data_IF_319083982085
#
_entry.id   IF_319083982085
#
_cell.length_a   1.000
_cell.length_b   1.000
_cell.length_c   1.000
_cell.angle_alpha   90.00
_cell.angle_beta   90.00
_cell.angle_gamma   90.00
#
_symmetry.space_group_name_H-M   'P 1'
#
loop_
_entity.id
_entity.type
_entity.pdbx_description
1 polymer ?
#
# COMPACT_ATOMS: atom_id res chain seq x y z
N UNK A 1 -7.58 -21.55 12.36
CA UNK A 1 -6.46 -21.82 11.62
C UNK A 1 -6.70 -22.43 10.42
N UNK A 2 -6.90 -21.15 9.60
CA UNK A 2 -6.67 -21.24 8.16
C UNK A 2 -5.50 -21.44 7.06
N UNK A 3 -5.28 -22.12 6.79
CA UNK A 3 -4.27 -22.55 5.93
C UNK A 3 -3.96 -21.91 4.99
N UNK A 4 -2.99 -21.13 4.54
CA UNK A 4 -2.67 -20.09 3.85
C UNK A 4 -0.95 -20.96 3.26
N UNK A 5 -1.62 -21.62 2.06
CA UNK A 5 -0.65 -22.19 1.34
C UNK A 5 0.33 -21.26 0.56
N UNK A 6 1.71 -21.09 1.00
CA UNK A 6 2.32 -20.34 0.33
C UNK A 6 2.60 -20.74 -1.09
N UNK A 7 2.25 -19.89 -2.11
CA UNK A 7 2.46 -19.92 -3.22
C UNK A 7 4.27 -20.18 -3.58
N UNK A 8 4.47 -21.02 -4.60
CA UNK A 8 6.02 -21.22 -4.82
C UNK A 8 6.84 -19.99 -4.50
N UNK A 9 7.76 -19.99 -3.90
CA UNK A 9 9.31 -18.68 -4.11
C UNK A 9 9.57 -19.20 -5.86
N UNK A 10 9.36 -18.07 -6.18
CA UNK A 10 10.26 -17.76 -7.66
C UNK A 10 11.48 -17.83 -7.31
N UNK A 11 12.26 -18.64 -8.00
CA UNK A 11 14.00 -18.48 -7.75
C UNK A 11 14.32 -17.30 -8.44
N UNK A 12 13.76 -16.49 -8.96
CA UNK A 12 14.19 -15.39 -9.70
C UNK A 12 14.82 -14.13 -8.44
N UNK A 13 14.99 -14.24 -7.11
CA UNK A 13 15.47 -13.45 -6.32
C UNK A 13 16.86 -13.19 -6.37
N UNK A 14 17.76 -14.30 -7.15
CA UNK A 14 19.28 -13.79 -7.19
C UNK A 14 19.65 -12.75 -8.35
N UNK A 15 18.96 -13.03 -9.55
CA UNK A 15 18.98 -11.87 -10.71
C UNK A 15 18.67 -10.76 -10.71
N UNK A 16 17.90 -10.38 -9.37
CA UNK A 16 17.15 -9.20 -9.28
C UNK A 16 18.52 -8.19 -8.47
N UNK A 17 19.48 -9.03 -7.62
CA UNK A 17 20.04 -8.42 -6.39
C UNK A 17 21.51 -7.67 -7.60
N UNK A 18 21.43 -8.55 -8.88
CA UNK A 18 22.65 -7.79 -9.55
C UNK A 18 21.86 -6.37 -10.32
N UNK A 19 20.95 -6.51 -10.71
CA UNK A 19 20.16 -5.47 -11.53
C UNK A 19 20.16 -4.65 -10.13
N UNK A 20 20.16 -4.61 -9.36
CA UNK A 20 19.85 -3.68 -8.18
C UNK A 20 21.22 -2.34 -8.30
N UNK A 21 22.32 -3.02 -8.10
CA UNK A 21 23.70 -2.96 -8.08
C UNK A 21 23.96 -1.94 -9.22
N UNK A 22 23.65 -2.47 -10.18
CA UNK A 22 23.72 -1.48 -11.72
C UNK A 22 22.84 -0.05 -11.90
N UNK A 23 21.54 -0.06 -11.20
CA UNK A 23 20.63 0.61 -10.81
C UNK A 23 20.96 1.67 -10.09
N UNK A 24 21.91 1.08 -8.72
CA UNK A 24 22.24 2.00 -7.73
C UNK A 24 23.39 3.18 -8.45
N UNK A 25 24.27 2.59 -9.13
CA UNK A 25 25.38 3.21 -9.53
C UNK A 25 25.54 4.36 -10.43
N UNK A 26 24.16 3.89 -11.19
CA UNK A 26 23.59 5.45 -12.10
C UNK A 26 22.60 6.29 -12.56
N UNK A 27 22.29 6.99 -11.19
CA UNK A 27 21.70 7.77 -10.55
C UNK A 27 22.95 8.55 -10.35
N UNK A 28 23.03 9.84 -11.06
CA UNK A 28 23.85 11.27 -11.33
C UNK A 28 23.05 12.30 -11.06
N UNK A 29 22.49 12.73 -9.91
CA UNK A 29 21.39 13.98 -9.77
C UNK A 29 21.61 14.61 -8.30
N UNK A 30 22.24 15.75 -8.16
CA UNK A 30 22.18 16.58 -7.60
C UNK A 30 20.68 16.99 -6.69
N UNK A 31 20.85 16.94 -5.27
CA UNK A 31 19.92 17.57 -4.47
C UNK A 31 18.74 16.58 -4.24
N UNK A 32 18.74 15.99 -2.56
CA UNK A 32 17.55 15.95 -2.23
C UNK A 32 17.03 14.56 -2.40
N UNK A 33 17.12 13.42 -2.93
CA UNK A 33 16.84 12.12 -3.15
C UNK A 33 17.14 11.68 -1.45
N UNK A 34 15.94 11.30 -0.52
CA UNK A 34 16.25 10.65 0.72
C UNK A 34 16.13 9.24 0.33
N UNK A 35 15.62 9.01 -0.60
CA UNK A 35 15.56 7.27 -1.04
C UNK A 35 16.75 7.24 -1.49
N UNK A 36 17.44 8.19 -2.13
CA UNK A 36 19.28 7.41 -2.82
C UNK A 36 19.83 7.49 -1.18
N UNK A 37 19.83 8.88 -0.90
CA UNK A 37 20.36 8.73 0.28
C UNK A 37 20.60 7.45 0.98
N UNK A 38 19.22 7.00 1.79
CA UNK A 38 19.00 5.80 2.29
C UNK A 38 19.35 4.75 1.85
N UNK A 39 19.53 4.65 0.40
CA UNK A 39 20.04 3.03 -0.74
C UNK A 39 21.73 3.22 -0.18
N UNK A 40 21.78 4.54 -0.48
CA UNK A 40 23.66 4.58 -0.48
C UNK A 40 24.23 4.27 0.93
N UNK A 41 23.48 4.28 2.31
CA UNK A 41 23.84 3.87 3.58
C UNK A 41 23.79 2.60 3.50
N UNK A 42 22.69 1.95 3.15
CA UNK A 42 22.48 0.49 3.29
C UNK A 42 23.49 -0.16 2.47
N UNK A 43 24.25 0.22 1.15
CA UNK A 43 25.03 -0.35 0.31
C UNK A 43 26.30 -0.61 1.11
N UNK A 44 26.66 0.14 1.64
CA UNK A 44 27.70 0.19 2.77
C UNK A 44 28.18 -1.09 3.86
N UNK A 45 27.04 -1.70 4.44
CA UNK A 45 27.14 -2.85 4.92
C UNK A 45 27.20 -4.12 3.81
N UNK A 46 28.22 -5.08 4.29
CA UNK A 46 28.33 -5.97 3.68
C UNK A 46 27.47 -7.60 3.62
N UNK A 47 26.77 -8.31 2.79
CA UNK A 47 26.02 -9.07 2.60
C UNK A 47 26.92 -10.24 3.99
N UNK A 48 25.69 -10.89 4.78
CA UNK A 48 26.66 -12.23 5.27
C UNK A 48 26.54 -13.20 4.48
N UNK A 49 27.73 -13.92 5.11
CA UNK A 49 27.48 -15.50 4.12
C UNK A 49 26.56 -16.64 5.23
N UNK A 50 26.38 -17.49 4.86
CA UNK A 50 25.48 -18.42 5.78
C UNK A 50 26.05 -19.25 7.14
N UNK A 51 27.42 -18.80 7.29
CA UNK A 51 27.62 -19.56 8.53
C UNK A 51 27.96 -18.09 9.08
N UNK A 52 28.06 -16.88 9.06
CA UNK A 52 27.45 -15.58 10.07
C UNK A 52 26.59 -15.77 10.25
N UNK A 53 25.74 -15.62 9.40
CA UNK A 53 24.01 -15.42 9.91
C UNK A 53 23.56 -16.72 10.93
N UNK A 54 24.48 -18.17 10.61
CA UNK A 54 24.09 -19.16 11.93
C UNK A 54 25.02 -18.16 13.45
N UNK A 55 25.88 -17.99 13.11
CA UNK A 55 26.81 -17.44 14.50
C UNK A 55 26.45 -16.00 15.13
N UNK A 56 25.57 -15.21 14.36
CA UNK A 56 24.96 -13.82 14.62
C UNK A 56 23.45 -14.32 15.09
N UNK A 57 22.60 -15.76 14.87
CA UNK A 57 21.40 -15.91 15.48
C UNK A 57 21.70 -16.75 16.63
N UNK A 58 22.90 -17.64 17.01
CA UNK A 58 23.29 -17.94 18.31
C UNK A 58 23.78 -17.11 18.80
N UNK A 59 24.23 -15.78 18.89
CA UNK A 59 24.79 -14.93 19.48
C UNK A 59 23.30 -13.84 19.99
N UNK A 60 22.64 -14.19 19.08
CA UNK A 60 21.15 -13.50 19.45
C UNK A 60 20.57 -14.22 20.51
N UNK A 61 20.30 -15.47 20.50
CA UNK A 61 20.00 -16.02 21.91
C UNK A 61 20.62 -16.25 22.86
N UNK A 62 21.45 -15.11 22.90
CA UNK A 62 22.45 -14.89 23.99
C UNK A 62 22.35 -13.59 24.77
N UNK A 63 20.98 -13.22 23.38
CA UNK A 63 20.77 -11.44 23.83
C UNK A 63 21.71 -10.67 23.66
N UNK A 64 22.81 -10.69 22.63
CA UNK A 64 23.44 -10.04 22.02
C UNK A 64 23.30 -8.69 21.04
N UNK A 65 22.68 -7.74 21.42
CA UNK A 65 21.90 -6.62 20.88
C UNK A 65 23.37 -6.21 19.61
N UNK A 66 24.10 -6.64 20.16
CA UNK A 66 25.18 -5.75 18.40
C UNK A 66 25.11 -7.16 17.59
N UNK A 67 24.98 -8.14 17.72
CA UNK A 67 24.73 -9.30 16.99
C UNK A 67 23.03 -8.93 16.06
N UNK A 68 22.22 -8.62 17.03
CA UNK A 68 21.01 -8.25 16.51
C UNK A 68 20.70 -7.06 15.56
N UNK A 69 21.43 -6.22 15.82
CA UNK A 69 21.69 -5.12 14.57
C UNK A 69 22.41 -5.40 13.15
N UNK A 70 23.26 -6.18 13.58
CA UNK A 70 24.57 -6.54 12.70
C UNK A 70 23.25 -7.10 11.53
N UNK A 71 22.52 -8.34 12.13
CA UNK A 71 21.94 -9.49 11.44
C UNK A 71 20.69 -8.27 10.57
N UNK A 72 19.78 -7.45 11.20
CA UNK A 72 19.21 -6.66 10.41
C UNK A 72 20.00 -5.71 9.44
N UNK A 73 21.05 -5.12 9.57
CA UNK A 73 21.69 -3.66 9.03
C UNK A 73 22.07 -4.92 7.43
N UNK A 74 22.21 -5.92 7.83
CA UNK A 74 23.02 -6.21 6.33
C UNK A 74 22.29 -7.35 5.51
N UNK A 75 21.03 -6.92 6.30
CA UNK A 75 19.46 -7.24 5.23
C UNK A 75 18.48 -6.52 4.48
N UNK A 76 18.34 -5.05 5.01
CA UNK A 76 18.32 -4.31 4.55
C UNK A 76 17.91 -4.03 3.00
N UNK A 77 19.08 -4.61 2.21
CA UNK A 77 18.95 -5.01 0.68
C UNK A 77 17.53 -5.29 0.65
N UNK A 78 17.64 -6.80 0.93
CA UNK A 78 16.18 -7.42 0.78
C UNK A 78 15.11 -6.77 0.98
N UNK A 79 14.76 -6.15 2.21
CA UNK A 79 13.27 -5.34 2.22
C UNK A 79 13.20 -4.11 1.04
N UNK A 80 14.57 -3.71 0.84
CA UNK A 80 14.18 -2.92 -0.59
C UNK A 80 13.79 -3.68 -1.86
N UNK A 81 14.73 -5.08 -1.88
CA UNK A 81 14.14 -5.74 -3.17
C UNK A 81 12.77 -6.19 -2.92
N UNK A 82 12.06 -6.53 -2.25
CA UNK A 82 10.57 -7.00 -1.69
C UNK A 82 10.01 -5.50 -2.15
N UNK A 83 10.08 -4.55 -1.06
CA UNK A 83 9.43 -3.51 -1.03
C UNK A 83 9.40 -2.84 -2.27
N UNK A 84 10.13 -3.06 -3.67
CA UNK A 84 9.73 -2.24 -4.82
C UNK A 84 8.70 -3.24 -5.73
N UNK A 85 8.69 -3.96 -5.68
CA UNK A 85 7.20 -4.85 -6.20
C UNK A 85 5.87 -4.07 -6.06
N UNK A 86 6.11 -3.68 -4.86
CA UNK A 86 4.35 -3.18 -4.05
C UNK A 86 4.36 -1.54 -4.30
N UNK A 87 5.36 -1.05 -4.81
CA UNK A 87 5.93 0.36 -5.01
C UNK A 87 4.37 1.19 -5.97
N UNK A 88 3.75 2.39 -5.74
CA UNK A 88 2.76 2.64 -6.87
C UNK A 88 1.58 2.02 -6.17
N UNK A 89 1.45 1.65 -5.05
CA UNK A 89 0.18 1.16 -4.88
C UNK A 89 -0.49 1.80 -3.46
N UNK A 90 -0.29 3.18 -3.83
CA UNK A 90 -1.17 4.49 -2.35
C UNK A 90 -0.18 4.49 -0.97
N UNK A 91 0.82 3.98 -0.98
CA UNK A 91 2.12 3.97 -0.04
C UNK A 91 3.30 4.65 -0.67
N UNK A 92 4.25 5.59 0.33
CA UNK A 92 5.17 5.78 -0.32
C UNK A 92 6.37 4.80 -0.60
N UNK A 93 7.71 5.02 -1.10
CA UNK A 93 8.73 3.38 -1.42
C UNK A 93 9.45 4.14 -0.27
N UNK A 94 9.85 5.00 0.68
CA UNK A 94 10.16 5.09 1.89
C UNK A 94 9.36 4.08 2.81
N UNK A 95 7.83 4.73 2.66
CA UNK A 95 7.01 4.11 4.00
C UNK A 95 6.99 2.42 3.72
N UNK A 96 6.90 1.97 2.81
CA UNK A 96 7.21 0.45 2.13
C UNK A 96 8.16 -0.16 2.47
N UNK A 97 9.41 0.31 2.49
CA UNK A 97 10.82 -0.03 3.03
C UNK A 97 10.69 0.21 4.77
N UNK A 98 10.12 1.34 5.16
CA UNK A 98 10.60 1.08 6.97
C UNK A 98 8.93 0.10 7.61
N UNK A 99 7.78 0.20 6.91
CA UNK A 99 7.19 -1.37 7.19
C UNK A 99 7.74 -2.49 6.74
N UNK A 100 8.26 -2.72 5.79
CA UNK A 100 9.07 -3.65 5.46
C UNK A 100 10.32 -4.38 6.53
N UNK A 101 11.20 -3.01 6.77
CA UNK A 101 11.80 -3.32 8.20
C UNK A 101 11.67 -3.38 9.09
N UNK A 102 10.21 -3.07 9.47
CA UNK A 102 9.18 -3.67 10.85
C UNK A 102 9.72 -5.12 10.86
N UNK A 103 8.88 -5.48 9.46
CA UNK A 103 8.80 -7.28 9.26
C UNK A 103 9.91 -7.59 9.54
N UNK A 104 11.35 -7.54 8.88
CA UNK A 104 12.32 -7.71 9.11
C UNK A 104 12.82 -8.35 10.52
N UNK A 105 12.90 -6.62 11.44
CA UNK A 105 13.16 -6.96 13.01
C UNK A 105 11.92 -8.38 13.49
N UNK A 106 10.70 -8.50 13.20
CA UNK A 106 10.28 -9.65 13.94
C UNK A 106 10.59 -10.82 12.99
N UNK A 107 11.28 -10.71 11.84
CA UNK A 107 11.45 -12.28 11.49
C UNK A 107 13.24 -12.49 12.03
N UNK A 108 13.52 -11.36 12.52
CA UNK A 108 15.15 -11.72 13.36
C UNK A 108 14.93 -12.14 14.76
N UNK A 109 14.02 -11.73 15.22
CA UNK A 109 13.24 -12.31 16.53
C UNK A 109 13.04 -13.38 16.40
N UNK A 110 12.16 -14.34 15.46
CA UNK A 110 12.01 -15.50 14.99
C UNK A 110 12.47 -16.67 14.42
N UNK A 111 13.49 -15.84 14.33
CA UNK A 111 14.74 -17.07 13.34
C UNK A 111 14.78 -18.30 14.02
N UNK A 112 15.02 -19.54 13.84
CA UNK A 112 15.57 -20.26 14.10
C UNK A 112 16.67 -21.32 12.80
N UNK A 113 17.98 -21.21 13.46
CA UNK A 113 19.16 -21.17 12.48
C UNK A 113 19.00 -22.79 12.87
N UNK A 114 18.37 -23.73 13.73
CA UNK A 114 18.41 -25.10 13.76
C UNK A 114 18.13 -25.65 12.82
N UNK A 115 16.69 -24.96 11.82
CA UNK A 115 16.22 -25.70 11.00
C UNK A 115 16.37 -25.70 9.67
N UNK A 116 18.41 -25.25 9.44
CA UNK A 116 19.08 -25.06 8.55
C UNK A 116 18.85 -24.34 7.20
N UNK A 117 17.76 -23.60 7.22
CA UNK A 117 17.22 -22.83 6.01
C UNK A 117 18.04 -21.60 5.99
N UNK A 118 18.05 -20.66 4.70
CA UNK A 118 18.87 -19.03 4.82
C UNK A 118 17.64 -18.64 5.31
N UNK A 119 18.44 -17.29 6.15
CA UNK A 119 17.46 -16.16 6.59
C UNK A 119 16.75 -15.32 5.70
N UNK A 120 17.08 -14.87 4.65
CA UNK A 120 16.43 -14.60 3.84
C UNK A 120 14.83 -15.15 3.23
N UNK A 121 15.26 -16.61 3.06
CA UNK A 121 14.28 -17.32 2.96
C UNK A 121 13.30 -16.85 3.65
N UNK A 122 13.29 -17.14 5.21
CA UNK A 122 12.31 -17.01 6.37
C UNK A 122 11.86 -14.77 6.34
N UNK A 123 13.08 -14.34 6.51
CA UNK A 123 12.72 -13.25 6.46
C UNK A 123 11.59 -12.16 5.48
N UNK A 124 12.02 -12.79 4.17
CA UNK A 124 10.81 -12.76 3.09
C UNK A 124 9.54 -12.65 3.14
N UNK A 125 9.15 -13.93 3.49
CA UNK A 125 8.12 -13.87 3.86
C UNK A 125 7.18 -13.16 5.12
N UNK A 126 7.98 -12.41 5.99
CA UNK A 126 7.83 -11.54 7.43
C UNK A 126 7.53 -9.85 6.59
N UNK A 127 8.66 -9.80 5.89
CA UNK A 127 8.57 -8.44 5.08
C UNK A 127 7.72 -8.71 3.85
N UNK A 128 6.90 -9.33 3.45
CA UNK A 128 6.54 -9.45 2.41
C UNK A 128 4.75 -9.53 3.57
N UNK A 129 4.86 -10.20 4.34
CA UNK A 129 3.60 -9.79 5.31
C UNK A 129 3.80 -8.47 5.93
N UNK A 130 4.33 -7.79 6.33
CA UNK A 130 4.21 -6.73 7.18
C UNK A 130 4.21 -5.50 5.50
N UNK A 131 4.70 -5.48 4.61
CA UNK A 131 4.00 -4.64 3.38
C UNK A 131 2.85 -4.88 2.88
N UNK A 132 2.22 -5.80 3.06
CA UNK A 132 1.27 -6.05 2.48
C UNK A 132 -0.14 -5.61 2.96
N UNK A 133 0.55 -5.86 4.48
CA UNK A 133 -0.31 -5.52 5.73
C UNK A 133 -0.43 -3.79 6.17
N UNK A 134 0.25 -3.56 5.93
CA UNK A 134 0.43 -1.85 5.71
C UNK A 134 -0.40 -1.18 4.71
N UNK A 135 0.48 -1.55 3.31
CA UNK A 135 -1.03 -1.41 1.94
C UNK A 135 -2.18 -1.44 2.28
N UNK A 136 -2.57 -2.80 2.74
CA UNK A 136 -4.21 -2.72 3.55
C UNK A 136 -4.59 -1.77 4.67
N UNK A 137 -3.92 -1.65 5.40
CA UNK A 137 -3.82 -0.84 6.54
C UNK A 137 -4.61 0.94 6.17
N UNK A 138 -3.14 1.61 5.40
CA UNK A 138 -2.14 3.19 5.40
C UNK A 138 -2.70 3.15 3.87
N UNK A 139 -2.76 2.15 2.79
CA UNK A 139 -2.53 2.59 1.27
C UNK A 139 -3.87 3.27 0.70
N UNK A 140 -5.06 3.47 1.62
CA UNK A 140 -5.77 4.35 0.62
C UNK A 140 -6.09 5.69 1.68
N UNK A 141 -6.65 6.73 1.20
CA UNK A 141 -7.56 8.18 1.91
C UNK A 141 -8.40 7.43 2.60
N UNK A 142 -9.39 6.81 2.40
CA UNK A 142 -10.40 6.29 3.24
C UNK A 142 -10.03 5.16 3.44
N UNK A 143 -9.82 4.34 4.51
CA UNK A 143 -9.18 3.36 4.79
C UNK A 143 -10.44 1.86 5.07
N UNK A 144 -9.99 0.69 4.24
CA UNK A 144 -11.04 -0.07 4.20
C UNK A 144 -10.54 -1.04 4.48
N UNK A 145 -11.73 -1.74 5.32
CA UNK A 145 -10.89 -3.41 6.10
C UNK A 145 -10.33 -4.37 5.06
N UNK A 146 -9.05 -5.21 5.88
CA UNK A 146 -8.06 -5.76 5.19
C UNK A 146 -8.72 -6.62 4.46
N UNK A 147 -9.85 -7.21 4.93
CA UNK A 147 -10.95 -8.26 4.55
C UNK A 147 -11.47 -8.26 3.00
N UNK A 148 -11.98 -6.44 3.03
CA UNK A 148 -12.74 -6.10 1.89
C UNK A 148 -11.57 -5.60 0.93
N UNK A 149 -10.19 -5.19 1.20
CA UNK A 149 -9.09 -5.25 0.48
C UNK A 149 -9.11 -6.24 -0.31
N UNK A 150 -8.36 -7.61 0.12
CA UNK A 150 -8.45 -8.95 0.04
C UNK A 150 -9.33 -9.12 -1.66
N UNK A 151 -10.71 -8.87 -0.81
CA UNK A 151 -11.71 -9.39 -2.06
C UNK A 151 -11.31 -8.66 -2.90
N UNK A 152 -10.89 -6.88 -3.36
CA UNK A 152 -11.23 -6.24 -4.13
C UNK A 152 -9.97 -6.60 -4.67
N UNK A 153 -9.08 -6.74 -4.47
CA UNK A 153 -7.83 -7.44 -5.06
C UNK A 153 -8.13 -8.68 -5.64
N UNK A 154 -8.75 -9.60 -5.02
CA UNK A 154 -9.09 -11.01 -6.08
C UNK A 154 -9.81 -10.87 -7.09
N UNK A 155 -11.60 -9.88 -6.92
CA UNK A 155 -12.18 -9.29 -7.80
C UNK A 155 -11.51 -8.61 -9.40
N UNK A 156 -10.22 -7.85 -9.32
CA UNK A 156 -9.44 -6.92 -10.03
C UNK A 156 -8.59 -8.36 -10.69
N UNK A 157 -8.25 -9.28 -9.98
CA UNK A 157 -7.55 -10.61 -10.59
C UNK A 157 -8.24 -11.42 -11.55
N UNK A 158 -9.47 -11.69 -10.99
CA UNK A 158 -10.40 -12.75 -12.06
C UNK A 158 -10.87 -11.92 -13.14
N UNK A 159 -11.09 -10.29 -13.00
CA UNK A 159 -11.77 -9.36 -13.74
C UNK A 159 -10.39 -9.43 -14.73
N UNK A 160 -9.34 -9.13 -14.36
CA UNK A 160 -8.16 -9.41 -15.57
C UNK A 160 -8.51 -10.79 -16.52
N UNK A 161 -8.62 -11.95 -15.49
CA UNK A 161 -8.35 -13.14 -16.64
C UNK A 161 -10.05 -13.06 -17.43
N UNK A 162 -10.93 -12.73 -16.77
CA UNK A 162 -11.78 -13.29 -17.57
C UNK A 162 -11.95 -12.20 -18.80
N UNK A 163 -11.31 -11.06 -18.60
CA UNK A 163 -11.01 -9.35 -19.82
C UNK A 163 -9.70 -10.92 -20.70
N UNK A 164 -9.14 -11.03 -20.31
CA UNK A 164 -8.29 -12.07 -21.38
C UNK A 164 -8.78 -12.88 -22.04
N UNK A 165 -9.55 -13.72 -21.57
CA UNK A 165 -10.51 -14.78 -21.77
C UNK A 165 -11.55 -14.25 -22.87
N UNK A 166 -12.06 -13.53 -22.54
CA UNK A 166 -13.51 -12.81 -23.39
C UNK A 166 -13.22 -11.76 -24.92
N UNK A 167 -12.09 -11.22 -24.52
CA UNK A 167 -11.76 -10.29 -25.35
C UNK A 167 -12.36 -9.13 -25.16
N UNK A 168 -13.17 -8.69 -23.60
CA UNK A 168 -13.89 -7.48 -23.77
C UNK A 168 -14.27 -7.63 -21.92
N UNK A 169 -14.48 -6.47 -21.36
CA UNK A 169 -14.65 -6.98 -20.04
C UNK A 169 -15.60 -7.42 -19.49
N UNK A 170 -15.69 -7.90 -18.73
CA UNK A 170 -16.78 -8.87 -17.66
C UNK A 170 -17.95 -8.32 -17.31
N UNK A 171 -19.36 -8.40 -17.61
CA UNK A 171 -20.57 -7.98 -17.25
C UNK A 171 -20.43 -8.84 -15.44
N UNK A 172 -21.12 -7.95 -14.83
CA UNK A 172 -20.98 -7.78 -13.49
C UNK A 172 -21.90 -9.36 -12.99
N UNK A 173 -22.51 -10.03 -13.90
CA UNK A 173 -23.42 -11.32 -13.44
C UNK A 173 -22.10 -12.58 -13.78
N UNK A 174 -21.28 -12.27 -14.86
CA UNK A 174 -20.26 -12.77 -15.00
C UNK A 174 -19.22 -13.07 -14.13
N UNK A 175 -19.10 -11.73 -13.63
CA UNK A 175 -18.00 -11.85 -12.05
C UNK A 175 -18.42 -12.07 -11.25
N UNK A 176 -19.69 -12.23 -10.90
CA UNK A 176 -20.80 -12.85 -9.87
C UNK A 176 -20.29 -14.36 -10.00
N UNK A 177 -20.46 -14.96 -11.01
CA UNK A 177 -20.60 -16.29 -11.02
C UNK A 177 -19.05 -16.67 -10.84
N UNK A 178 -18.02 -16.20 -11.07
CA UNK A 178 -16.80 -16.16 -11.21
C UNK A 178 -16.40 -16.36 -9.78
N UNK A 179 -16.51 -15.49 -9.14
CA UNK A 179 -16.08 -15.12 -7.64
C UNK A 179 -16.95 -15.71 -6.41
N UNK A 180 -18.43 -16.23 -6.58
CA UNK A 180 -18.93 -16.89 -6.12
C UNK A 180 -20.06 -16.28 -5.47
N UNK A 181 -19.86 -14.97 -5.62
CA UNK A 181 -20.74 -13.85 -4.72
C UNK A 181 -21.90 -13.26 -5.89
N UNK A 182 -23.05 -12.62 -4.28
CA UNK A 182 -24.46 -12.07 -5.17
C UNK A 182 -23.55 -10.97 -6.21
N UNK A 183 -24.14 -10.45 -6.94
CA UNK A 183 -24.23 -9.14 -7.99
C UNK A 183 -24.28 -8.10 -7.56
N UNK A 184 -24.86 -8.17 -6.33
CA UNK A 184 -25.38 -6.91 -5.78
C UNK A 184 -24.05 -6.30 -4.95
N UNK A 185 -22.99 -7.60 -4.57
CA UNK A 185 -21.62 -7.20 -3.71
C UNK A 185 -20.93 -7.03 -4.59
N UNK A 186 -20.89 -7.24 -5.99
CA UNK A 186 -19.84 -6.83 -7.10
C UNK A 186 -19.92 -5.30 -7.05
N UNK A 187 -21.14 -5.21 -7.19
CA UNK A 187 -21.49 -3.42 -7.36
C UNK A 187 -20.78 -2.79 -6.15
N UNK A 188 -21.22 -2.93 -5.09
CA UNK A 188 -21.11 -2.73 -3.93
C UNK A 188 -19.75 -2.90 -3.30
N UNK A 189 -18.73 -3.65 -3.98
CA UNK A 189 -17.25 -3.66 -4.13
C UNK A 189 -16.71 -2.83 -4.60
N UNK A 190 -17.05 -2.53 -6.12
CA UNK A 190 -16.76 -1.73 -7.27
C UNK A 190 -16.72 -0.21 -7.05
N UNK A 191 -17.89 0.31 -6.08
CA UNK A 191 -17.94 1.73 -5.03
C UNK A 191 -17.35 1.61 -4.28
N UNK A 192 -16.91 0.69 -3.55
CA UNK A 192 -16.14 0.73 -2.42
C UNK A 192 -14.56 1.20 -2.97
N UNK A 193 -14.04 0.10 -4.11
CA UNK A 193 -12.75 0.28 -4.41
C UNK A 193 -12.46 1.65 -5.51
N UNK A 194 -13.26 2.81 -6.00
CA UNK A 194 -13.15 3.97 -6.51
C UNK A 194 -11.86 4.70 -5.25
N UNK A 195 -11.45 4.90 -6.27
CA UNK A 195 -10.04 6.18 -5.27
C UNK A 195 -10.80 7.70 -5.38
N UNK A 196 -10.89 8.43 -4.28
CA UNK A 196 -11.06 9.60 -4.51
C UNK A 196 -10.09 10.67 -5.25
N UNK A 197 -10.63 11.85 -5.91
CA UNK A 197 -9.90 12.52 -6.54
C UNK A 197 -9.17 13.43 -6.25
N UNK A 198 -8.06 14.31 -6.30
CA UNK A 198 -7.88 15.78 -5.84
C UNK A 198 -8.80 16.88 -6.14
N UNK A 199 -9.46 17.30 -5.01
CA UNK A 199 -9.82 19.06 -5.28
C UNK A 199 -9.13 20.09 -6.24
N UNK A 200 -7.47 19.96 -5.83
CA UNK A 200 -6.77 20.89 -6.96
C UNK A 200 -6.43 20.25 -8.06
N UNK A 201 -7.11 18.81 -8.73
CA UNK A 201 -6.79 18.43 -9.66
C UNK A 201 -7.54 19.81 -10.85
N UNK A 202 -6.45 20.13 -11.71
CA UNK A 202 -7.06 20.61 -12.88
C UNK A 202 -8.17 20.43 -13.74
N UNK A 203 -9.30 21.00 -14.11
CA UNK A 203 -10.23 20.97 -15.04
C UNK A 203 -10.59 21.89 -16.42
N UNK A 204 -10.20 21.79 -17.74
CA UNK A 204 -10.62 21.96 -18.56
C UNK A 204 -9.24 22.70 -19.01
N UNK A 205 -9.42 23.85 -19.53
CA UNK A 205 -8.34 24.66 -20.82
C UNK A 205 -7.37 25.74 -19.31
N UNK A 206 -8.83 26.32 -18.67
CA UNK A 206 -8.22 27.17 -17.90
C UNK A 206 -7.92 26.83 -16.63
N UNK A 207 -7.30 25.95 -16.24
CA UNK A 207 -6.32 25.74 -15.07
C UNK A 207 -7.32 25.73 -13.57
N UNK A 208 -8.68 25.67 -13.96
CA UNK A 208 -9.40 26.22 -13.08
C UNK A 208 -9.52 24.82 -11.83
N UNK A 209 -9.57 24.75 -10.42
CA UNK A 209 -9.73 23.50 -9.94
C UNK A 209 -10.84 22.67 -9.60
N UNK A 210 -11.09 21.35 -9.91
CA UNK A 210 -12.08 20.89 -9.09
C UNK A 210 -13.05 21.73 -8.07
N UNK A 211 -11.91 21.66 -7.38
CA UNK A 211 -12.93 22.03 -5.35
C UNK A 211 -13.36 23.53 -6.23
N UNK A 212 -13.24 24.18 -7.35
CA UNK A 212 -14.04 25.70 -7.01
C UNK A 212 -15.19 25.45 -8.03
N UNK A 213 -15.46 24.49 -8.87
CA UNK A 213 -16.85 23.85 -9.48
C UNK A 213 -17.71 23.27 -8.40
N UNK A 214 -17.57 23.11 -7.25
CA UNK A 214 -18.51 22.08 -6.10
C UNK A 214 -19.12 23.41 -5.65
N UNK A 215 -20.51 23.62 -5.96
CA UNK A 215 -21.22 24.38 -4.75
C UNK A 215 -21.46 23.73 -3.53
N UNK A 216 -21.41 25.16 -2.56
CA UNK A 216 -21.97 24.56 -0.87
C UNK A 216 -23.65 24.77 -1.13
N UNK A 217 -23.80 23.28 -0.89
CA UNK A 217 -24.92 23.35 -0.36
C UNK A 217 -25.68 23.28 0.26
N UNK A 218 -24.81 24.05 1.52
CA UNK A 218 -25.36 24.71 2.93
C UNK A 218 -25.89 26.00 2.68
N UNK A 219 -25.44 26.82 2.17
CA UNK A 219 -25.79 27.89 1.83
C UNK A 219 -27.17 28.10 0.64
N UNK A 220 -28.04 28.99 1.17
CA UNK A 220 -29.38 29.00 0.21
C UNK A 220 -29.16 30.13 -0.51
N UNK A 221 -29.68 29.27 -1.89
CA UNK A 221 -29.86 30.48 -2.91
C UNK A 221 -29.82 31.85 -2.81
N UNK A 222 -29.20 32.91 -3.09
CA UNK A 222 -30.04 34.33 -2.97
C UNK A 222 -31.29 34.29 -3.20
N UNK A 223 -31.84 33.96 -3.66
CA UNK A 223 -33.35 34.23 -4.39
C UNK A 223 -34.66 33.37 -2.83
N UNK A 224 -33.60 32.16 -2.24
CA UNK A 224 -34.36 31.40 -1.30
C UNK A 224 -34.00 32.32 -0.37
N UNK A 225 -32.71 32.82 0.09
CA UNK A 225 -32.54 33.19 1.44
C UNK A 225 -33.28 34.10 1.60
N UNK A 226 -33.57 35.09 -0.05
CA UNK A 226 -34.88 36.40 0.19
C UNK A 226 -35.88 36.22 0.70
N UNK A 227 -36.45 35.09 -0.11
CA UNK A 227 -37.98 34.67 -0.06
C UNK A 227 -38.38 34.16 1.59
N UNK A 228 -37.10 33.92 2.44
CA UNK A 228 -37.48 33.56 4.05
C UNK A 228 -37.09 34.73 4.43
N UNK A 229 -36.49 35.57 4.09
CA UNK A 229 -36.03 36.44 4.95
C UNK A 229 -37.58 37.85 4.83
N UNK A 230 -38.34 37.79 3.93
CA UNK A 230 -39.39 38.41 3.15
C UNK A 230 -40.72 37.71 4.22
N UNK A 231 -40.58 36.22 3.87
CA UNK A 231 -41.34 35.25 4.33
C UNK A 231 -41.58 35.81 6.50
N UNK A 232 -40.54 36.24 6.99
CA UNK A 232 -40.44 35.85 7.81
C UNK A 232 -40.69 37.90 8.68
N UNK A 233 -40.00 38.48 7.81
CA UNK A 233 -40.57 39.88 8.07
C UNK A 233 -42.12 39.84 8.18
N UNK A 234 -42.72 39.60 7.21
CA UNK A 234 -44.00 39.77 6.99
C UNK A 234 -45.07 38.37 8.75
N UNK A 235 -44.32 37.83 8.88
CA UNK A 235 -45.31 36.67 10.39
C UNK A 235 -44.62 38.14 11.22
N UNK A 236 -43.60 38.33 11.66
CA UNK A 236 -43.46 39.88 12.41
C UNK A 236 -44.15 40.83 12.37
N UNK A 237 -44.56 41.25 11.14
CA UNK A 237 -45.61 42.22 10.68
C UNK A 237 -46.87 41.99 11.00
N UNK A 238 -47.37 40.51 11.10
CA UNK A 238 -48.58 39.96 11.38
C UNK A 238 -49.19 39.59 12.79
N UNK A 239 -48.11 39.62 13.37
CA UNK A 239 -47.70 39.37 14.34
C UNK A 239 -47.94 40.35 15.79
N UNK A 240 -47.35 41.54 14.69
CA UNK A 240 -46.66 42.64 15.97
C UNK A 240 -48.69 43.62 15.78
N UNK A 241 -49.16 43.14 14.50
CA UNK A 241 -50.84 43.42 14.42
C UNK A 241 -51.93 42.63 15.00
N UNK A 242 -51.64 42.12 15.62
CA UNK A 242 -52.32 41.28 16.53
C UNK A 242 -51.96 41.52 18.07
#
# INVERSE_FOLDING_TARGET
MSEFAPEPADDAVVDEEEELELKLEASPGPTEDTVGMYLREISQVPLLTAAEEVSLAKALEHGDERARKRLIESNLRLVVSVARRYSGRGLSFLDLIQEGNLGLMKAVERYDWRLGHRFSTYATWWIRQSVTRALADQGRTIRVPAQVVDTINRMSRIERQLTQKLGRPPATEELAVAMELKPEKIEHLRRVSQEPVSLAAPVGEDSTELGELIEDERLLKPGEDMAEMQRDTRVADLVAEL
#
